data_IF_236215124375
#
_entry.id   IF_236215124375
#
_cell.length_a   1.000
_cell.length_b   1.000
_cell.length_c   1.000
_cell.angle_alpha   90.00
_cell.angle_beta   90.00
_cell.angle_gamma   90.00
#
_symmetry.space_group_name_H-M   'P 1'
#
loop_
_entity.id
_entity.type
_entity.pdbx_description
1 polymer ?
#
# COMPACT_ATOMS: atom_id res chain seq x y z
N UNK A 1 95.18 31.70 6.59
CA UNK A 1 94.08 32.57 7.50
C UNK A 1 93.11 32.91 6.12
N UNK A 2 92.23 32.82 6.94
CA UNK A 2 90.94 33.59 5.73
C UNK A 2 91.03 34.00 4.56
N UNK A 3 89.45 34.25 4.02
CA UNK A 3 88.14 33.26 3.64
C UNK A 3 87.62 33.95 2.77
N UNK A 4 86.61 33.26 2.06
CA UNK A 4 86.16 33.15 1.12
C UNK A 4 85.53 34.98 0.35
N UNK A 5 85.32 34.45 -0.90
CA UNK A 5 84.27 35.07 -1.29
C UNK A 5 84.34 35.38 -3.10
N UNK A 6 83.89 34.52 -4.02
CA UNK A 6 83.40 34.73 -4.99
C UNK A 6 82.05 35.45 -5.20
N UNK A 7 82.22 36.63 -5.91
CA UNK A 7 80.83 37.40 -5.91
C UNK A 7 80.55 36.98 -7.77
N UNK A 8 79.82 36.09 -7.97
CA UNK A 8 78.92 35.85 -9.29
C UNK A 8 77.81 36.86 -9.21
N UNK A 9 78.30 38.19 -10.27
CA UNK A 9 77.10 38.46 -10.75
C UNK A 9 76.19 37.99 -11.89
N UNK A 10 75.07 37.75 -11.07
CA UNK A 10 73.27 37.23 -11.31
C UNK A 10 72.82 38.23 -12.26
N UNK A 11 72.88 37.69 -13.90
CA UNK A 11 72.00 38.80 -14.65
C UNK A 11 70.32 38.57 -14.35
N UNK A 12 70.05 39.47 -14.07
CA UNK A 12 68.27 39.87 -13.81
C UNK A 12 67.56 39.35 -15.27
N UNK A 13 68.22 39.04 -16.13
CA UNK A 13 67.37 38.43 -17.37
C UNK A 13 67.25 36.88 -17.28
N UNK A 14 67.92 36.15 -16.28
CA UNK A 14 67.58 34.68 -16.48
C UNK A 14 66.66 34.17 -15.22
N UNK A 15 66.23 35.00 -14.69
CA UNK A 15 65.17 34.40 -13.42
C UNK A 15 63.86 34.54 -13.98
N UNK A 16 63.63 35.81 -15.57
CA UNK A 16 62.50 35.68 -15.84
C UNK A 16 61.82 34.23 -17.07
N UNK A 17 62.71 33.99 -17.30
CA UNK A 17 62.58 32.88 -18.39
C UNK A 17 62.82 31.21 -17.58
N UNK A 18 62.68 31.01 -16.18
CA UNK A 18 62.57 29.82 -15.51
C UNK A 18 61.17 29.61 -14.73
N UNK A 19 60.72 30.60 -15.05
CA UNK A 19 59.34 31.14 -13.66
C UNK A 19 58.21 31.13 -15.03
N UNK A 20 58.76 30.46 -16.76
CA UNK A 20 57.37 30.25 -17.66
C UNK A 20 58.05 28.83 -17.98
N UNK A 21 58.30 28.04 -17.34
CA UNK A 21 58.78 26.97 -18.27
C UNK A 21 58.04 25.31 -17.38
N UNK A 22 57.15 25.75 -16.21
CA UNK A 22 56.63 24.92 -14.99
C UNK A 22 55.25 24.73 -15.93
N UNK A 23 54.82 24.96 -16.76
CA UNK A 23 53.09 25.09 -17.03
C UNK A 23 52.42 24.02 -18.14
N UNK A 24 53.39 23.00 -18.43
CA UNK A 24 53.23 22.28 -20.03
C UNK A 24 54.39 20.99 -19.82
N UNK A 25 53.86 20.23 -18.64
CA UNK A 25 53.96 18.33 -18.72
C UNK A 25 53.70 17.55 -17.34
N UNK A 26 52.30 17.93 -17.59
CA UNK A 26 52.32 16.68 -15.92
C UNK A 26 50.38 16.78 -16.60
N UNK A 27 50.58 15.71 -17.43
CA UNK A 27 49.05 15.07 -18.41
C UNK A 27 50.02 13.18 -18.73
N UNK A 28 49.15 12.49 -17.75
CA UNK A 28 48.79 11.22 -17.39
C UNK A 28 50.50 10.88 -15.94
N UNK A 29 49.74 10.07 -15.42
CA UNK A 29 48.21 8.90 -15.33
C UNK A 29 47.98 9.27 -13.49
N UNK A 30 46.93 9.39 -13.49
CA UNK A 30 45.95 9.04 -12.44
C UNK A 30 44.67 8.39 -12.93
N UNK A 31 44.72 7.28 -13.33
CA UNK A 31 42.86 6.35 -13.03
C UNK A 31 43.24 5.80 -12.24
N UNK A 32 42.69 6.96 -11.13
CA UNK A 32 42.03 6.19 -10.08
C UNK A 32 40.87 5.73 -10.68
N UNK A 33 40.12 4.75 -10.58
CA UNK A 33 38.81 4.17 -10.10
C UNK A 33 38.12 5.05 -9.74
N UNK A 34 37.03 5.87 -10.56
CA UNK A 34 36.20 6.73 -10.12
C UNK A 34 34.74 5.91 -10.15
N UNK A 35 34.89 4.88 -8.86
CA UNK A 35 33.51 4.06 -7.94
C UNK A 35 32.77 5.29 -8.08
N UNK A 36 31.90 5.06 -9.28
CA UNK A 36 30.26 5.99 -9.00
C UNK A 36 30.45 6.21 -7.08
N UNK A 37 29.83 6.91 -6.47
CA UNK A 37 29.64 7.02 -4.96
C UNK A 37 27.93 6.20 -5.88
N UNK A 38 28.29 4.86 -5.46
CA UNK A 38 27.27 4.24 -4.55
C UNK A 38 26.60 4.67 -3.27
N UNK A 39 25.73 6.02 -3.79
CA UNK A 39 24.61 6.28 -2.57
C UNK A 39 23.65 4.56 -2.18
N UNK A 40 24.72 3.76 -1.64
CA UNK A 40 24.04 2.65 -0.61
C UNK A 40 22.94 3.69 0.16
N UNK A 41 22.14 4.29 -0.01
CA UNK A 41 21.07 4.51 0.71
C UNK A 41 20.36 3.81 1.06
N UNK A 42 21.11 2.53 1.33
CA UNK A 42 20.29 1.71 2.78
C UNK A 42 18.83 2.47 3.41
N UNK A 43 17.91 2.65 3.33
CA UNK A 43 17.41 3.76 4.08
C UNK A 43 17.55 2.88 5.41
N UNK A 44 17.97 3.69 6.26
CA UNK A 44 18.12 3.29 7.64
C UNK A 44 16.62 3.21 8.43
N UNK A 45 15.63 2.73 8.21
CA UNK A 45 14.80 1.94 8.84
C UNK A 45 15.37 2.05 10.65
N UNK A 46 14.49 2.95 11.56
CA UNK A 46 15.01 3.33 12.79
C UNK A 46 14.34 1.70 13.28
N UNK A 47 15.20 1.19 13.95
CA UNK A 47 15.27 -0.03 14.46
C UNK A 47 13.96 -0.15 15.76
N UNK A 48 12.87 -0.53 14.89
CA UNK A 48 11.31 -0.44 15.85
C UNK A 48 11.95 -0.81 17.18
N UNK A 49 11.14 -0.05 17.96
CA UNK A 49 10.60 -0.96 20.02
C UNK A 49 10.04 -1.97 19.76
N UNK A 50 9.88 -2.08 21.11
CA UNK A 50 8.86 -3.22 21.03
C UNK A 50 7.59 -2.92 21.09
N UNK A 51 7.32 -1.99 21.92
CA UNK A 51 6.04 -0.66 21.99
C UNK A 51 6.45 0.13 21.40
N UNK A 52 5.30 1.01 20.81
CA UNK A 52 4.97 2.56 20.97
C UNK A 52 3.57 2.70 21.30
N UNK A 53 3.81 3.94 22.19
CA UNK A 53 2.43 5.06 22.32
C UNK A 53 1.98 5.86 21.28
N UNK A 54 1.07 5.73 20.72
CA UNK A 54 0.37 5.95 19.69
C UNK A 54 0.11 7.84 20.31
N UNK A 55 0.80 9.12 19.34
CA UNK A 55 0.42 10.34 19.77
C UNK A 55 -0.22 10.64 18.64
N UNK A 56 -1.09 11.82 18.80
CA UNK A 56 -2.07 12.85 18.72
C UNK A 56 -1.69 12.72 16.56
N UNK A 57 -2.35 12.17 16.01
CA UNK A 57 -1.91 12.56 14.34
C UNK A 57 -1.84 11.20 13.83
N UNK A 58 -0.94 10.64 15.02
CA UNK A 58 -0.73 9.02 14.19
C UNK A 58 -1.66 8.40 13.61
N UNK A 59 -1.36 7.43 13.06
CA UNK A 59 -2.04 6.14 11.81
C UNK A 59 -1.13 4.80 12.12
N UNK A 60 -1.96 3.39 12.04
CA UNK A 60 -1.21 2.31 12.17
C UNK A 60 -0.55 2.29 11.30
N UNK A 61 -0.67 2.80 10.16
CA UNK A 61 -0.07 2.85 8.60
C UNK A 61 1.65 3.85 8.78
N UNK A 62 1.31 5.05 9.02
CA UNK A 62 2.49 6.19 9.53
C UNK A 62 3.23 5.70 10.72
N UNK A 63 3.06 4.68 11.46
CA UNK A 63 3.65 4.49 12.79
C UNK A 63 4.65 3.10 11.91
N UNK A 64 3.98 2.32 11.38
CA UNK A 64 4.34 0.80 10.59
C UNK A 64 5.33 1.25 9.60
N UNK A 65 5.25 2.37 9.08
CA UNK A 65 6.12 2.42 7.73
C UNK A 65 7.67 3.12 8.26
N UNK A 66 7.26 3.78 9.23
CA UNK A 66 7.98 4.34 10.18
C UNK A 66 9.44 3.53 10.56
N UNK A 67 9.15 2.53 10.97
CA UNK A 67 9.95 0.90 11.50
C UNK A 67 10.18 -0.13 10.33
N UNK A 68 9.21 0.14 8.98
CA UNK A 68 9.50 -0.51 7.98
C UNK A 68 8.45 -1.50 8.55
N UNK A 69 7.67 -1.95 9.08
CA UNK A 69 6.82 -2.67 9.26
C UNK A 69 5.30 -2.53 8.60
N UNK A 70 4.46 -4.01 8.24
CA UNK A 70 3.38 -3.90 7.75
C UNK A 70 2.63 -3.36 9.02
N UNK A 71 1.53 -2.57 8.13
CA UNK A 71 0.44 -2.22 9.52
C UNK A 71 -0.60 -3.45 9.38
N UNK A 72 -0.69 -4.19 8.56
CA UNK A 72 -1.90 -5.52 8.88
C UNK A 72 -1.19 -6.16 9.79
N UNK A 73 0.61 -6.49 10.24
CA UNK A 73 1.33 -7.63 10.57
C UNK A 73 0.70 -6.92 12.13
N UNK A 74 1.25 -5.42 12.23
CA UNK A 74 0.84 -4.94 13.55
C UNK A 74 -0.28 -4.50 13.88
N UNK A 75 -1.39 -4.44 12.78
CA UNK A 75 -2.69 -4.82 13.27
C UNK A 75 -3.27 -5.83 14.23
N UNK A 76 -2.46 -7.50 13.23
CA UNK A 76 -2.74 -8.21 13.94
C UNK A 76 -2.16 -8.68 14.86
N UNK A 77 -0.94 -8.13 15.47
CA UNK A 77 -0.30 -8.38 16.43
C UNK A 77 -1.07 -7.76 17.83
N UNK A 78 -1.78 -6.56 17.60
CA UNK A 78 -2.75 -5.90 18.40
C UNK A 78 -3.63 -5.86 18.43
N UNK A 79 -4.29 -7.46 17.99
CA UNK A 79 -5.74 -7.75 17.87
C UNK A 79 -7.14 -6.59 17.16
N UNK A 80 -6.30 -5.58 16.46
CA UNK A 80 -6.88 -4.42 16.01
C UNK A 80 -8.05 -4.86 14.29
N UNK A 81 -9.23 -5.14 14.64
CA UNK A 81 -10.02 -5.39 13.11
C UNK A 81 -10.11 -4.12 12.46
N UNK A 82 -10.40 -4.20 11.15
CA UNK A 82 -11.27 -3.32 10.37
C UNK A 82 -12.17 -2.70 11.29
N UNK A 83 -12.56 -1.13 11.31
CA UNK A 83 -11.69 -0.58 10.16
C UNK A 83 -9.93 -0.07 10.44
N UNK A 84 -9.43 -0.73 11.50
CA UNK A 84 -7.74 -0.82 12.22
C UNK A 84 -7.68 0.73 12.86
N UNK A 85 -8.65 0.90 13.44
CA UNK A 85 -8.96 2.45 14.08
C UNK A 85 -7.83 2.18 15.39
N UNK A 86 -6.98 2.96 15.35
CA UNK A 86 -6.25 3.47 16.74
C UNK A 86 -6.35 4.34 17.73
N UNK A 87 -5.93 4.59 18.73
CA UNK A 87 -6.75 5.73 19.70
C UNK A 87 -5.23 6.49 20.49
N UNK A 88 -5.22 7.81 20.95
CA UNK A 88 -4.21 8.36 21.10
C UNK A 88 -3.97 7.45 22.44
N UNK A 89 -2.44 7.22 23.18
CA UNK A 89 -1.78 6.94 24.11
C UNK A 89 -2.58 5.02 23.95
N UNK A 90 -3.03 4.43 22.68
CA UNK A 90 -2.62 3.62 22.68
C UNK A 90 -1.46 3.13 22.87
N UNK A 91 -1.12 1.93 23.19
CA UNK A 91 0.23 1.26 22.79
C UNK A 91 0.16 0.07 22.37
N UNK A 92 0.92 0.37 21.39
CA UNK A 92 1.30 -0.88 20.17
C UNK A 92 2.61 -1.80 20.08
N UNK A 93 1.98 -2.62 20.11
CA UNK A 93 3.68 -4.03 19.64
C UNK A 93 3.72 -3.73 18.41
N UNK A 94 5.19 -3.79 18.01
CA UNK A 94 5.89 -3.19 16.89
C UNK A 94 6.45 -4.18 16.47
N UNK A 95 7.11 -5.54 17.79
CA UNK A 95 7.52 -6.23 17.19
C UNK A 95 7.27 -7.78 17.92
N UNK A 96 7.19 -8.84 17.54
CA UNK A 96 6.81 -10.07 18.66
C UNK A 96 6.28 -10.91 16.91
N UNK A 97 6.45 -12.28 17.33
CA UNK A 97 5.22 -13.27 16.81
C UNK A 97 3.99 -13.26 17.42
N UNK A 98 3.20 -13.00 16.02
CA UNK A 98 1.75 -13.50 16.59
C UNK A 98 2.11 -14.85 17.73
N UNK A 99 2.05 -14.95 18.33
CA UNK A 99 1.65 -16.13 19.34
C UNK A 99 -0.02 -16.68 18.36
N UNK A 100 0.13 -17.91 17.48
CA UNK A 100 -0.99 -18.43 17.03
C UNK A 100 -1.80 -18.69 18.21
N UNK A 101 -2.99 -17.80 18.23
CA UNK A 101 -4.25 -17.92 19.57
C UNK A 101 -4.69 -19.33 18.90
N UNK A 102 -4.46 -20.74 18.66
CA UNK A 102 -5.04 -21.47 18.90
C UNK A 102 -6.02 -21.26 19.67
N UNK A 103 -7.29 -20.83 19.46
CA UNK A 103 -8.41 -21.28 20.32
C UNK A 103 -8.16 -22.41 20.03
N UNK A 104 -7.78 -23.47 21.19
CA UNK A 104 -8.22 -24.63 21.87
C UNK A 104 -9.80 -24.11 22.46
N UNK A 105 -10.14 -24.71 21.84
CA UNK A 105 -11.89 -25.00 22.41
C UNK A 105 -11.55 -26.19 23.18
N UNK A 106 -11.27 -26.15 24.46
CA UNK A 106 -11.90 -27.25 24.99
C UNK A 106 -13.18 -27.19 25.53
N UNK A 107 -14.40 -28.14 24.98
CA UNK A 107 -14.92 -28.87 25.48
C UNK A 107 -15.18 -28.47 27.34
N UNK A 108 -16.18 -27.35 27.74
CA UNK A 108 -16.33 -27.49 28.90
C UNK A 108 -17.46 -28.66 28.83
N UNK A 109 -17.73 -29.53 29.39
CA UNK A 109 -18.46 -30.54 29.92
C UNK A 109 -18.98 -29.99 31.63
N UNK A 110 -19.90 -28.91 31.09
CA UNK A 110 -20.34 -28.08 32.58
C UNK A 110 -22.20 -28.22 31.95
N UNK A 111 -22.83 -29.22 32.46
CA UNK A 111 -24.25 -29.46 32.46
C UNK A 111 -24.80 -28.64 33.56
N UNK A 112 -24.69 -27.12 33.27
CA UNK A 112 -25.79 -25.89 34.39
C UNK A 112 -27.26 -26.05 33.45
N UNK A 113 -28.11 -26.25 33.24
CA UNK A 113 -29.34 -26.14 32.54
C UNK A 113 -29.37 -24.19 32.74
N UNK A 114 -29.38 -24.07 31.44
CA UNK A 114 -29.88 -22.72 31.02
C UNK A 114 -31.53 -21.94 31.27
N UNK A 115 -31.70 -21.65 32.44
CA UNK A 115 -32.96 -20.97 32.71
C UNK A 115 -33.01 -19.99 31.97
N UNK A 116 -34.22 -19.86 30.85
CA UNK A 116 -34.76 -19.04 30.00
C UNK A 116 -35.70 -18.04 30.84
N UNK A 117 -35.30 -17.52 30.98
CA UNK A 117 -36.05 -15.97 31.44
C UNK A 117 -36.92 -15.45 30.19
N UNK A 118 -38.12 -15.59 30.15
CA UNK A 118 -38.86 -15.15 29.24
C UNK A 118 -39.26 -13.38 29.55
N UNK A 119 -38.19 -12.87 28.94
CA UNK A 119 -38.79 -11.16 29.17
C UNK A 119 -39.93 -11.06 28.26
N UNK A 120 -41.31 -10.81 28.91
CA UNK A 120 -42.53 -10.12 28.23
C UNK A 120 -42.28 -9.00 27.41
N UNK A 121 -42.21 -9.10 25.86
CA UNK A 121 -41.73 -7.67 25.40
C UNK A 121 -43.52 -7.17 25.08
N UNK A 122 -43.57 -5.76 25.42
CA UNK A 122 -45.12 -5.64 25.47
C UNK A 122 -45.73 -5.92 23.42
N UNK A 123 -46.97 -6.41 23.61
CA UNK A 123 -47.58 -7.16 22.53
C UNK A 123 -47.73 -5.76 21.80
N UNK A 124 -47.07 -5.80 20.51
CA UNK A 124 -47.54 -4.95 19.35
C UNK A 124 -48.84 -5.47 18.72
N UNK A 125 -49.59 -4.72 18.63
CA UNK A 125 -51.14 -5.76 18.12
C UNK A 125 -50.51 -5.60 16.67
N UNK A 126 -50.87 -6.49 15.71
CA UNK A 126 -50.93 -7.14 14.26
C UNK A 126 -51.31 -5.59 13.87
N UNK A 127 -50.73 -5.20 12.79
CA UNK A 127 -50.98 -4.03 11.79
C UNK A 127 -51.77 -5.03 10.82
N UNK A 128 -53.23 -5.38 10.76
CA UNK A 128 -53.92 -5.79 9.66
C UNK A 128 -53.06 -4.74 8.20
N UNK A 129 -52.91 -5.28 7.34
CA UNK A 129 -52.88 -4.84 5.94
C UNK A 129 -54.03 -4.52 5.35
N UNK A 130 -54.39 -2.96 5.13
CA UNK A 130 -55.52 -2.79 4.04
C UNK A 130 -54.92 -2.98 2.87
N UNK A 131 -55.76 -4.51 2.02
CA UNK A 131 -55.48 -4.81 0.85
C UNK A 131 -55.86 -3.46 -0.28
N UNK A 132 -54.86 -2.67 -0.42
CA UNK A 132 -54.66 -1.34 -1.69
C UNK A 132 -54.90 -1.93 -2.98
N UNK A 133 -56.05 -1.93 -3.89
CA UNK A 133 -55.53 -2.17 -5.55
C UNK A 133 -54.35 -2.04 -6.24
N UNK A 134 -54.07 -3.44 -6.57
CA UNK A 134 -52.68 -3.23 -7.05
C UNK A 134 -53.14 -2.94 -8.95
N UNK A 135 -52.83 -1.92 -9.13
CA UNK A 135 -53.01 -1.37 -10.53
C UNK A 135 -51.73 -2.73 -11.00
N UNK A 136 -51.97 -3.22 -12.60
CA UNK A 136 -51.01 -3.92 -12.64
C UNK A 136 -49.98 -3.14 -13.86
N UNK A 137 -48.73 -3.19 -13.43
CA UNK A 137 -47.39 -2.47 -14.12
C UNK A 137 -47.24 -3.53 -15.11
N UNK A 138 -46.58 -3.30 -16.38
CA UNK A 138 -46.55 -3.65 -17.30
C UNK A 138 -44.82 -4.78 -17.12
N UNK A 139 -45.47 -6.16 -17.38
CA UNK A 139 -44.15 -6.56 -17.13
C UNK A 139 -43.15 -6.26 -18.16
N UNK A 140 -42.29 -5.93 -17.97
CA UNK A 140 -40.59 -5.75 -18.68
C UNK A 140 -39.88 -7.28 -18.29
N UNK A 141 -39.32 -7.64 -19.59
CA UNK A 141 -38.72 -8.71 -19.81
C UNK A 141 -37.84 -9.12 -18.99
N UNK A 142 -37.83 -9.97 -18.03
CA UNK A 142 -36.26 -10.11 -17.21
C UNK A 142 -35.44 -10.22 -18.01
N UNK A 143 -34.35 -9.62 -18.28
CA UNK A 143 -33.02 -9.72 -18.55
C UNK A 143 -32.78 -11.48 -17.65
N UNK A 144 -32.05 -12.11 -18.84
CA UNK A 144 -31.41 -13.08 -18.24
C UNK A 144 -30.45 -13.19 -16.52
N UNK A 145 -30.88 -13.04 -15.46
CA UNK A 145 -30.10 -13.37 -14.46
C UNK A 145 -29.45 -14.78 -14.88
N UNK A 146 -27.97 -14.64 -15.35
CA UNK A 146 -27.35 -15.99 -15.43
C UNK A 146 -27.04 -16.79 -14.06
N UNK A 147 -27.04 -17.48 -14.03
CA UNK A 147 -27.02 -18.32 -12.94
C UNK A 147 -25.23 -17.88 -12.47
N UNK A 148 -24.12 -17.78 -11.90
CA UNK A 148 -23.39 -17.80 -11.41
C UNK A 148 -22.91 -19.46 -11.47
N UNK A 149 -22.17 -19.80 -12.25
CA UNK A 149 -21.22 -21.06 -12.67
C UNK A 149 -20.20 -20.75 -11.99
N UNK A 150 -20.58 -21.79 -10.63
CA UNK A 150 -19.31 -22.33 -10.14
C UNK A 150 -18.48 -22.91 -11.08
N UNK A 151 -17.10 -22.28 -11.06
CA UNK A 151 -15.67 -23.07 -11.45
C UNK A 151 -14.35 -21.79 -11.84
N UNK A 152 -14.09 -21.14 -11.08
CA UNK A 152 -12.56 -21.20 -11.32
C UNK A 152 -11.86 -21.18 -10.16
N UNK A 153 -11.41 -21.80 -9.74
CA UNK A 153 -10.40 -22.24 -8.56
C UNK A 153 -8.91 -21.55 -8.83
N UNK A 154 -8.88 -20.92 -10.49
CA UNK A 154 -7.36 -20.57 -10.71
C UNK A 154 -7.53 -19.30 -10.79
N UNK A 155 -6.18 -18.06 -10.25
CA UNK A 155 -6.26 -16.81 -10.22
C UNK A 155 -6.38 -16.21 -11.51
N UNK A 156 -7.50 -15.67 -12.10
CA UNK A 156 -7.46 -15.02 -13.43
C UNK A 156 -7.14 -13.40 -13.43
N UNK A 157 -6.23 -12.93 -13.57
CA UNK A 157 -5.58 -11.48 -13.63
C UNK A 157 -6.30 -10.55 -15.04
N UNK A 158 -6.57 -9.78 -14.72
CA UNK A 158 -7.37 -8.88 -15.73
C UNK A 158 -6.77 -7.00 -14.98
N UNK A 159 -6.69 -5.97 -16.24
CA UNK A 159 -6.65 -4.72 -15.99
C UNK A 159 -7.38 -4.01 -15.22
N UNK A 160 -7.26 -3.17 -14.31
CA UNK A 160 -7.82 -2.74 -13.42
C UNK A 160 -7.87 -1.97 -13.59
N UNK A 161 -7.47 -0.67 -14.63
CA UNK A 161 -7.44 0.51 -15.80
C UNK A 161 -7.34 0.50 -17.35
N UNK A 162 -8.21 0.94 -18.36
CA UNK A 162 -7.75 0.75 -19.81
C UNK A 162 -7.23 1.87 -19.82
N UNK A 163 -6.29 3.05 -19.18
CA UNK A 163 -5.71 4.28 -19.06
C UNK A 163 -4.36 3.43 -19.40
N UNK A 164 -3.08 4.68 -19.96
CA UNK A 164 -1.53 4.62 -20.18
C UNK A 164 -1.35 3.87 -18.58
N UNK A 165 -0.15 3.58 -18.43
CA UNK A 165 0.45 3.69 -17.77
C UNK A 165 1.55 4.20 -17.60
N UNK A 166 1.44 5.53 -16.45
CA UNK A 166 1.94 6.66 -16.41
C UNK A 166 3.37 6.63 -15.23
N UNK A 167 3.57 5.46 -14.43
CA UNK A 167 4.52 5.58 -13.36
C UNK A 167 4.57 3.70 -13.45
N UNK A 168 5.56 3.27 -13.76
CA UNK A 168 5.95 1.41 -13.48
C UNK A 168 6.45 1.70 -12.04
N UNK A 169 6.16 0.83 -11.21
CA UNK A 169 6.26 -0.51 -10.17
C UNK A 169 8.30 -0.14 -9.69
N UNK A 170 8.38 0.35 -8.74
CA UNK A 170 9.69 0.81 -8.65
C UNK A 170 10.39 0.93 -7.16
N UNK A 171 10.81 -0.01 -6.51
CA UNK A 171 10.75 0.27 -4.92
C UNK A 171 12.17 1.17 -4.82
N UNK A 172 13.23 0.85 -5.29
CA UNK A 172 14.55 1.97 -4.93
C UNK A 172 13.80 3.88 -5.24
N UNK A 173 12.83 3.47 -5.91
CA UNK A 173 12.13 5.43 -6.05
C UNK A 173 11.13 5.02 -4.77
N UNK A 174 10.59 4.09 -4.07
CA UNK A 174 9.61 3.95 -3.37
C UNK A 174 8.03 4.25 -4.07
N UNK A 175 8.21 3.52 -5.45
CA UNK A 175 6.74 3.30 -6.06
C UNK A 175 6.73 1.69 -5.90
N UNK A 176 5.36 1.65 -4.99
CA UNK A 176 4.78 0.60 -4.12
C UNK A 176 4.17 -0.61 -5.16
N UNK A 177 3.92 0.20 -7.17
CA UNK A 177 2.74 -0.18 -7.62
C UNK A 177 3.03 0.28 -9.08
N UNK A 178 1.68 0.31 -9.93
CA UNK A 178 1.43 0.44 -10.89
C UNK A 178 0.63 2.13 -11.02
N UNK A 179 1.03 2.87 -11.55
CA UNK A 179 0.03 4.13 -11.49
C UNK A 179 -0.85 4.26 -13.17
N UNK A 180 -1.64 4.63 -13.23
CA UNK A 180 -2.53 4.45 -14.66
C UNK A 180 -3.37 5.90 -14.69
N UNK A 181 -3.02 6.66 -15.73
CA UNK A 181 -3.82 7.91 -16.25
C UNK A 181 -4.99 7.62 -16.55
N UNK A 182 -6.11 8.79 -16.23
CA UNK A 182 -6.93 8.40 -16.68
C UNK A 182 -8.00 9.87 -16.09
N UNK A 183 -9.50 9.59 -16.50
CA UNK A 183 -10.03 10.70 -16.11
C UNK A 183 -10.99 10.40 -14.70
N UNK A 184 -11.46 11.73 -13.94
CA UNK A 184 -12.37 11.60 -13.10
C UNK A 184 -13.85 10.61 -13.35
N UNK A 185 -13.88 9.69 -12.52
CA UNK A 185 -15.23 8.71 -13.06
C UNK A 185 -14.81 7.57 -13.63
N UNK A 186 -13.38 7.65 -13.96
CA UNK A 186 -12.89 6.53 -15.02
C UNK A 186 -13.19 5.12 -14.24
N UNK A 187 -13.93 4.41 -14.76
CA UNK A 187 -13.92 2.70 -14.10
C UNK A 187 -12.49 2.30 -13.70
N UNK A 188 -12.87 1.72 -12.31
CA UNK A 188 -12.03 1.04 -12.19
C UNK A 188 -11.97 -0.18 -11.59
N UNK A 189 -11.45 -1.19 -12.45
CA UNK A 189 -12.17 -2.48 -12.41
C UNK A 189 -11.30 -3.67 -11.05
N UNK A 190 -11.71 -4.61 -10.94
CA UNK A 190 -11.02 -5.47 -9.70
C UNK A 190 -10.02 -6.31 -10.53
N UNK A 191 -8.89 -6.53 -10.50
CA UNK A 191 -7.86 -7.14 -11.13
C UNK A 191 -8.22 -9.04 -10.75
N UNK A 192 -9.01 -9.46 -10.08
CA UNK A 192 -9.22 -10.71 -10.01
C UNK A 192 -10.32 -11.11 -9.10
N UNK A 193 -10.80 -12.16 -8.81
CA UNK A 193 -12.08 -12.68 -8.07
C UNK A 193 -11.35 -12.73 -6.72
N UNK A 194 -12.12 -11.65 -6.02
CA UNK A 194 -11.71 -11.77 -4.40
C UNK A 194 -12.57 -11.42 -3.12
N UNK A 195 -11.84 -11.26 -2.07
CA UNK A 195 -13.37 -10.49 -1.40
C UNK A 195 -12.78 -8.85 -0.85
N UNK A 196 -13.34 -8.01 -1.04
CA UNK A 196 -13.11 -6.63 -0.73
C UNK A 196 -13.07 -6.69 1.07
N UNK A 197 -11.56 -6.27 1.67
CA UNK A 197 -11.36 -6.10 3.09
C UNK A 197 -11.20 -4.96 3.59
N UNK A 198 -11.27 -4.29 3.12
CA UNK A 198 -10.96 -2.53 3.00
C UNK A 198 -11.92 -1.70 2.09
N UNK A 199 -12.43 -0.80 2.06
CA UNK A 199 -13.38 0.16 1.40
C UNK A 199 -13.76 1.60 2.36
N UNK A 200 -12.52 2.60 2.48
CA UNK A 200 -12.84 3.46 3.28
C UNK A 200 -11.87 4.36 3.11
N UNK A 201 -11.90 6.02 3.41
CA UNK A 201 -10.58 6.74 3.21
C UNK A 201 -9.75 7.32 4.69
N UNK A 202 -9.51 6.06 5.52
CA UNK A 202 -8.71 5.90 6.74
C UNK A 202 -7.12 5.94 6.33
N UNK A 203 -6.86 5.76 4.92
CA UNK A 203 -5.08 5.80 4.75
C UNK A 203 -5.07 7.25 4.03
N UNK A 204 -4.59 8.31 4.64
CA UNK A 204 -4.78 9.67 3.98
C UNK A 204 -3.73 9.36 2.98
N UNK A 205 -2.72 8.58 3.20
CA UNK A 205 -1.39 8.41 1.61
C UNK A 205 -1.70 8.04 0.36
N UNK A 206 -3.26 6.92 0.50
CA UNK A 206 -3.78 6.48 -0.28
C UNK A 206 -5.34 6.82 -0.99
N UNK A 207 -5.71 7.84 -0.16
CA UNK A 207 -7.17 8.43 -0.39
C UNK A 207 -8.08 7.20 -0.01
N UNK A 208 -9.55 7.17 -0.46
CA UNK A 208 -10.31 6.62 -1.21
C UNK A 208 -9.38 5.57 -1.50
N UNK A 209 -9.52 3.93 -0.85
CA UNK A 209 -8.93 3.14 -0.84
C UNK A 209 -9.53 1.59 -0.91
N UNK A 210 -9.56 0.71 -1.88
CA UNK A 210 -10.28 -0.42 -1.51
C UNK A 210 -8.85 -1.22 -1.79
N UNK A 211 -9.00 -2.33 -1.04
CA UNK A 211 -8.77 -3.70 -0.82
C UNK A 211 -9.15 -4.58 -1.17
N UNK A 212 -8.29 -5.45 -1.93
CA UNK A 212 -9.21 -6.96 -2.49
C UNK A 212 -8.54 -8.20 -2.20
N UNK A 213 -8.80 -9.35 -0.93
CA UNK A 213 -7.99 -10.37 -0.65
C UNK A 213 -8.46 -11.59 -1.91
N UNK A 214 -7.52 -11.64 -2.46
CA UNK A 214 -7.83 -13.24 -3.22
C UNK A 214 -7.27 -14.53 -2.83
N UNK A 215 -7.31 -15.44 -3.89
CA UNK A 215 -6.78 -16.79 -3.40
C UNK A 215 -4.82 -16.79 -3.39
N UNK A 216 -4.53 -17.89 -2.90
CA UNK A 216 -3.23 -17.66 -2.90
C UNK A 216 -2.63 -16.60 -2.23
N UNK A 217 -2.92 -15.56 -1.46
CA UNK A 217 -1.71 -15.06 0.01
C UNK A 217 -1.79 -13.67 -0.78
N UNK A 218 -2.88 -13.30 -2.18
CA UNK A 218 -2.62 -12.45 -3.15
C UNK A 218 -3.64 -10.83 -2.54
N UNK A 219 -3.15 -10.14 -2.46
CA UNK A 219 -4.01 -8.76 -1.79
C UNK A 219 -3.73 -7.66 -3.10
N UNK A 220 -4.85 -6.90 -4.19
CA UNK A 220 -4.62 -5.82 -4.66
C UNK A 220 -5.62 -4.46 -3.84
N UNK A 221 -4.58 -3.66 -3.81
CA UNK A 221 -4.93 -2.19 -3.81
C UNK A 221 -5.43 -1.14 -4.84
N UNK A 222 -6.05 -0.87 -4.66
CA UNK A 222 -6.94 0.44 -5.82
C UNK A 222 -7.15 2.04 -5.06
N UNK A 223 -6.15 2.59 -4.99
CA UNK A 223 -5.68 3.94 -3.84
C UNK A 223 -6.26 5.52 -5.13
N UNK A 224 -7.04 6.27 -4.52
CA UNK A 224 -6.86 7.66 -5.42
C UNK A 224 -8.41 7.79 -5.93
N UNK A 225 -9.68 6.87 -5.49
CA UNK A 225 -10.71 7.20 -6.16
C UNK A 225 -11.79 8.50 -5.83
N UNK A 226 -11.97 8.28 -6.57
CA UNK A 226 -13.12 9.34 -6.28
C UNK A 226 -14.52 8.93 -5.34
N UNK A 227 -14.56 7.82 -5.55
CA UNK A 227 -16.05 6.86 -5.34
C UNK A 227 -16.06 5.41 -5.51
N UNK A 228 -16.10 4.71 -4.52
CA UNK A 228 -16.19 3.58 -3.83
C UNK A 228 -17.36 2.70 -4.25
N UNK A 229 -17.80 1.63 -5.10
CA UNK A 229 -18.70 1.68 -5.66
C UNK A 229 -19.10 -0.28 -4.87
N UNK A 230 -18.03 -0.22 -3.85
CA UNK A 230 -18.20 -1.50 -3.40
C UNK A 230 -17.90 -1.19 -1.33
N UNK A 231 -17.78 -2.08 -0.58
CA UNK A 231 -17.71 -1.99 0.47
C UNK A 231 -16.91 -3.34 1.39
N UNK A 232 -16.73 -3.03 2.58
CA UNK A 232 -15.89 -4.60 3.38
C UNK A 232 -17.02 -5.86 3.44
N UNK A 233 -16.15 -6.50 3.07
CA UNK A 233 -17.09 -8.31 2.77
C UNK A 233 -17.74 -8.40 1.32
N UNK A 234 -17.75 -7.29 0.83
CA UNK A 234 -18.09 -7.54 -0.50
C UNK A 234 -17.35 -7.91 -1.42
N UNK A 235 -18.06 -9.51 -1.71
CA UNK A 235 -17.45 -10.48 -2.88
C UNK A 235 -17.08 -9.72 -4.45
N UNK A 236 -16.04 -9.84 -4.97
CA UNK A 236 -15.87 -9.30 -6.40
C UNK A 236 -15.49 -10.42 -7.53
N UNK A 237 -15.32 -10.09 -8.44
CA UNK A 237 -15.55 -11.05 -10.21
C UNK A 237 -14.27 -10.30 -10.30
N UNK A 238 -13.66 -10.79 -11.46
CA UNK A 238 -12.25 -10.38 -12.26
C UNK A 238 -13.06 -9.46 -13.45
N UNK A 239 -12.55 -8.16 -13.76
CA UNK A 239 -13.21 -6.96 -14.33
C UNK A 239 -14.63 -6.54 -14.00
N UNK A 240 -14.97 -6.59 -12.54
CA UNK A 240 -15.74 -5.70 -12.22
C UNK A 240 -15.46 -4.81 -11.61
N UNK A 241 -16.39 -3.58 -12.07
CA UNK A 241 -16.37 -2.29 -11.73
C UNK A 241 -16.38 -2.06 -10.29
N UNK A 242 -15.11 -1.63 -10.03
CA UNK A 242 -15.29 -1.64 -8.03
C UNK A 242 -15.20 -0.30 -7.62
N UNK A 243 -14.82 1.03 -8.56
CA UNK A 243 -15.08 2.11 -7.80
C UNK A 243 -14.60 2.78 -9.47
N UNK A 244 -14.43 4.54 -8.84
CA UNK A 244 -14.08 5.33 -10.01
C UNK A 244 -13.07 6.38 -9.57
N UNK A 245 -11.87 6.27 -10.87
CA UNK A 245 -11.10 7.06 -10.52
C UNK A 245 -10.81 8.12 -10.28
N UNK A 246 -10.13 8.74 -9.42
CA UNK A 246 -9.97 10.29 -9.17
C UNK A 246 -8.60 10.55 -8.66
N UNK A 247 -8.46 11.86 -7.60
CA UNK A 247 -7.19 12.26 -6.92
C UNK A 247 -7.16 12.29 -5.92
N UNK A 248 -8.02 11.63 -4.79
CA UNK A 248 -7.92 11.69 -3.45
C UNK A 248 -6.94 11.29 -2.48
N UNK A 249 -6.19 11.70 -2.08
CA UNK A 249 -5.05 11.71 -1.61
C UNK A 249 -3.47 11.54 -3.00
N UNK A 250 -3.67 12.13 -3.93
CA UNK A 250 -3.15 12.71 -5.04
C UNK A 250 -2.91 13.94 -5.44
N UNK A 251 -2.01 14.49 -6.28
CA UNK A 251 -1.89 16.03 -6.72
C UNK A 251 -2.85 15.63 -8.35
N UNK A 252 -3.23 14.52 -8.59
CA UNK A 252 -3.66 14.60 -9.94
C UNK A 252 -5.16 13.35 -10.22
N UNK A 253 -5.71 12.91 -11.41
CA UNK A 253 -6.55 12.72 -11.14
C UNK A 253 -5.30 10.90 -11.73
N UNK A 254 -5.38 9.96 -11.03
CA UNK A 254 -4.79 8.66 -11.42
C UNK A 254 -5.60 7.47 -10.61
N UNK A 255 -5.09 6.17 -11.13
CA UNK A 255 -4.97 4.57 -10.25
C UNK A 255 -3.70 4.48 -9.50
N UNK A 256 -3.64 4.10 -8.73
CA UNK A 256 -2.16 3.19 -7.86
C UNK A 256 -2.71 2.11 -7.58
N UNK A 257 -2.15 1.24 -8.46
CA UNK A 257 -2.60 -0.05 -8.35
C UNK A 257 -1.12 -0.86 -7.51
N UNK A 258 -1.43 -1.57 -6.39
CA UNK A 258 -0.25 -2.11 -5.56
C UNK A 258 -0.93 -4.08 -5.80
N UNK A 259 0.10 -4.30 -6.25
CA UNK A 259 -0.20 -6.01 -5.46
C UNK A 259 0.43 -6.33 -4.57
N UNK A 260 0.39 -7.33 -3.42
CA UNK A 260 1.53 -7.92 -2.48
C UNK A 260 0.60 -9.62 -2.76
N UNK A 261 2.03 -10.23 -2.32
CA UNK A 261 2.12 -11.93 -2.11
C UNK A 261 2.83 -11.77 -1.12
N UNK A 262 1.90 -12.22 0.30
CA UNK A 262 2.11 -12.52 1.56
C UNK A 262 2.24 -11.37 2.52
N UNK A 263 1.69 -9.95 1.91
CA UNK A 263 1.93 -8.89 2.22
C UNK A 263 3.38 -7.86 1.81
N UNK A 264 4.35 -8.81 0.65
CA UNK A 264 5.29 -8.08 -0.19
C UNK A 264 4.36 -7.54 -0.92
N UNK A 265 5.13 -6.06 -1.45
CA UNK A 265 5.03 -5.76 -2.66
C UNK A 265 5.50 -6.50 -3.85
N UNK A 266 4.65 -7.00 -4.54
CA UNK A 266 4.84 -7.46 -6.21
C UNK A 266 4.84 -6.44 -7.58
N UNK A 267 5.41 -6.57 -8.59
CA UNK A 267 5.27 -6.19 -9.62
C UNK A 267 4.03 -6.42 -10.23
N UNK A 268 2.94 -5.21 -10.37
CA UNK A 268 2.20 -5.53 -11.27
C UNK A 268 2.11 -6.05 -12.33
N UNK A 269 2.84 -5.86 -13.05
CA UNK A 269 3.32 -5.99 -14.46
C UNK A 269 3.48 -7.65 -14.45
N UNK A 270 3.66 -8.39 -13.56
CA UNK A 270 4.64 -9.86 -13.88
C UNK A 270 3.31 -10.74 -13.40
N UNK A 271 1.53 -10.04 -12.77
CA UNK A 271 0.76 -10.55 -12.97
C UNK A 271 -0.34 -10.66 -13.73
N UNK A 272 -0.47 -9.31 -14.38
CA UNK A 272 -1.45 -8.76 -15.28
C UNK A 272 -1.59 -9.62 -16.54
N UNK A 273 -2.06 -9.45 -17.76
CA UNK A 273 -1.97 -9.87 -18.68
C UNK A 273 -0.94 -9.02 -19.35
N UNK A 274 -0.50 -8.90 -20.30
CA UNK A 274 0.27 -7.69 -21.34
C UNK A 274 -1.07 -7.18 -21.94
#
# INVERSE_FOLDING_TARGET
>A
MHLNHVSVFLSQKMIKTIVLSMAVATVAVMTGCASKPQANNGTRYVQAPNYYTVRSGDTLSAISNRYGLNYLDVAALNGIAPPYRIYVNQSLRLKGSVAQRTTSTQAMTQTTPIQRQSINLPSQQPVVPKTQPVVPRPVVPAVPVNPSTTLASSLRWVKPSNGPIIQTFNLASNVKGTRYGGNEGDPVFAAANGQVVYAADGLKEYGNLVLVKHIDGYITAYAHNSKMLVKSGDTVTAGQKIAEMGSSGASRVMLEFQVRLDGKPVNPVTVLPN
#
